data_IF_710717436713
#
_entry.id   IF_710717436713
#
_cell.length_a   1.000
_cell.length_b   1.000
_cell.length_c   1.000
_cell.angle_alpha   90.00
_cell.angle_beta   90.00
_cell.angle_gamma   90.00
#
_symmetry.space_group_name_H-M   'P 1'
#
loop_
_entity.id
_entity.type
_entity.pdbx_description
1 polymer ?
#
# COMPACT_ATOMS: atom_id res chain seq x y z
N UNK A 1 -14.07 -12.83 18.77
CA UNK A 1 -12.99 -12.47 18.28
C UNK A 1 -11.83 -12.78 18.73
N UNK A 2 -10.73 -13.66 18.42
CA UNK A 2 -9.42 -13.93 19.19
C UNK A 2 -8.52 -12.04 18.73
N UNK A 3 -8.89 -11.78 17.68
CA UNK A 3 -8.22 -10.41 18.02
C UNK A 3 -8.37 -8.84 18.76
N UNK A 4 -9.52 -9.34 19.41
CA UNK A 4 -10.01 -8.31 20.32
C UNK A 4 -9.64 -8.84 21.54
N UNK A 5 -8.87 -8.07 22.26
CA UNK A 5 -8.28 -8.56 23.69
C UNK A 5 -9.13 -8.24 24.58
N UNK A 6 -9.31 -8.97 25.59
CA UNK A 6 -10.67 -8.33 26.58
C UNK A 6 -10.08 -7.40 27.34
N UNK A 7 -8.66 -7.11 27.39
CA UNK A 7 -8.15 -5.98 28.36
C UNK A 7 -8.00 -4.41 27.92
N UNK A 8 -8.21 -4.80 26.57
CA UNK A 8 -8.58 -3.02 25.52
C UNK A 8 -9.40 -2.50 25.34
N UNK A 9 -9.87 -1.47 24.97
CA UNK A 9 -11.09 -0.94 24.98
C UNK A 9 -10.60 -0.45 23.16
N UNK A 10 -11.53 -0.94 21.98
CA UNK A 10 -11.85 -0.94 21.34
C UNK A 10 -12.64 0.22 20.61
N UNK A 11 -12.52 1.35 19.76
CA UNK A 11 -13.55 1.91 19.50
C UNK A 11 -13.67 1.69 17.94
N UNK A 12 -14.82 1.65 17.27
CA UNK A 12 -15.24 1.19 15.59
C UNK A 12 -15.59 2.02 15.20
N UNK A 13 -14.95 3.21 14.66
CA UNK A 13 -15.51 4.26 13.88
C UNK A 13 -16.30 3.57 12.28
N UNK A 14 -17.56 3.93 12.32
CA UNK A 14 -18.19 3.09 11.43
C UNK A 14 -18.47 4.78 10.23
N UNK A 15 -17.74 4.73 9.42
CA UNK A 15 -17.86 6.55 8.43
C UNK A 15 -18.78 6.06 7.35
N UNK A 16 -19.76 4.22 7.26
CA UNK A 16 -19.74 3.76 5.73
C UNK A 16 -20.97 3.06 6.26
N UNK A 17 -21.96 2.78 6.24
CA UNK A 17 -23.31 2.26 6.31
C UNK A 17 -22.75 0.68 5.13
N UNK A 18 -22.25 -0.21 6.13
CA UNK A 18 -22.21 -1.33 5.00
C UNK A 18 -23.22 -2.38 5.40
N UNK A 19 -23.13 -3.70 4.29
CA UNK A 19 -24.38 -4.46 4.00
C UNK A 19 -24.65 -5.19 5.77
N UNK A 20 -23.97 -5.21 6.46
CA UNK A 20 -23.63 -6.00 7.51
C UNK A 20 -23.98 -4.97 9.17
N UNK A 21 -25.08 -5.68 9.70
CA UNK A 21 -25.09 -4.50 10.98
C UNK A 21 -23.99 -5.26 12.30
N UNK A 22 -23.14 -4.83 12.85
CA UNK A 22 -22.35 -5.00 13.57
C UNK A 22 -23.17 -5.31 15.36
N UNK A 23 -22.93 -6.15 15.39
CA UNK A 23 -23.46 -6.77 16.53
C UNK A 23 -22.47 -7.18 17.98
N UNK A 24 -22.64 -5.40 18.66
CA UNK A 24 -22.09 -5.38 19.82
C UNK A 24 -21.99 -6.73 20.90
N UNK A 25 -22.98 -7.32 21.17
CA UNK A 25 -23.05 -8.40 22.20
C UNK A 25 -22.67 -9.55 21.44
N UNK A 26 -21.51 -9.54 20.50
CA UNK A 26 -21.29 -10.75 19.36
C UNK A 26 -19.73 -10.64 20.63
N UNK A 27 -19.23 -9.14 20.95
CA UNK A 27 -18.10 -9.12 21.85
C UNK A 27 -17.97 -9.28 23.30
N UNK A 28 -17.98 -10.49 23.65
CA UNK A 28 -17.89 -11.06 25.18
C UNK A 28 -17.32 -10.06 25.94
N UNK A 29 -16.10 -9.25 25.91
CA UNK A 29 -15.67 -8.22 27.36
C UNK A 29 -16.27 -7.00 27.50
N UNK A 30 -17.42 -6.42 26.46
CA UNK A 30 -17.96 -5.13 26.33
C UNK A 30 -17.17 -4.49 26.14
N UNK A 31 -15.71 -4.30 25.93
CA UNK A 31 -14.86 -3.52 25.71
C UNK A 31 -14.81 -3.05 24.07
N UNK A 32 -15.44 -3.36 23.10
CA UNK A 32 -15.43 -2.74 21.88
C UNK A 32 -16.89 -1.68 21.99
N UNK A 33 -16.70 -0.96 21.84
CA UNK A 33 -17.75 -0.07 21.25
C UNK A 33 -17.70 0.54 19.73
N UNK A 34 -19.34 0.81 19.68
CA UNK A 34 -19.21 1.60 17.69
C UNK A 34 -19.58 2.78 17.79
N UNK A 35 -19.13 3.41 16.88
CA UNK A 35 -19.65 4.74 16.91
C UNK A 35 -19.36 5.61 15.07
N UNK A 36 -20.93 5.89 14.68
CA UNK A 36 -20.82 6.22 13.31
C UNK A 36 -20.91 7.85 13.53
N UNK A 37 -20.23 8.01 11.99
CA UNK A 37 -19.61 9.40 10.96
C UNK A 37 -20.80 9.06 10.11
N UNK A 38 -21.60 10.22 10.45
CA UNK A 38 -22.44 9.87 9.27
C UNK A 38 -21.91 11.25 7.67
N UNK A 39 -21.06 12.26 8.36
CA UNK A 39 -20.66 13.17 7.57
C UNK A 39 -18.96 13.07 7.87
N UNK A 40 -17.94 13.51 6.44
CA UNK A 40 -16.76 13.75 6.61
C UNK A 40 -16.57 14.75 7.42
N UNK A 41 -17.02 16.15 7.55
CA UNK A 41 -17.24 17.01 8.21
C UNK A 41 -17.37 16.50 9.91
N UNK A 42 -18.00 15.97 10.58
CA UNK A 42 -17.78 15.28 11.64
C UNK A 42 -16.36 14.72 12.16
N UNK A 43 -15.75 14.10 11.59
CA UNK A 43 -14.31 13.39 11.24
C UNK A 43 -13.58 14.68 11.69
N UNK A 44 -13.24 15.15 12.98
CA UNK A 44 -12.08 16.13 13.27
C UNK A 44 -11.15 15.52 14.65
N UNK A 45 -10.15 16.21 14.42
CA UNK A 45 -8.74 15.70 15.67
C UNK A 45 -9.87 16.65 17.13
N UNK A 46 -10.21 17.25 17.32
CA UNK A 46 -11.21 17.62 18.55
C UNK A 46 -12.38 16.20 19.12
N UNK A 47 -12.88 16.05 17.85
CA UNK A 47 -13.95 14.68 18.13
C UNK A 47 -13.30 13.54 18.39
N UNK A 48 -12.41 13.64 18.11
CA UNK A 48 -11.66 12.24 18.46
C UNK A 48 -11.02 12.05 19.62
N UNK A 49 -10.01 13.32 19.95
CA UNK A 49 -9.38 13.50 20.72
C UNK A 49 -10.80 13.48 22.35
N UNK A 50 -11.47 14.10 22.34
CA UNK A 50 -12.37 14.46 23.12
C UNK A 50 -13.04 12.39 23.36
N UNK A 51 -13.49 11.68 22.55
CA UNK A 51 -13.87 10.53 22.44
C UNK A 51 -12.72 9.43 23.32
N UNK A 52 -11.78 10.14 23.27
CA UNK A 52 -10.56 9.05 23.47
C UNK A 52 -10.55 9.43 25.20
N UNK A 53 -10.34 10.27 25.39
CA UNK A 53 -10.32 10.87 26.53
C UNK A 53 -11.58 10.40 27.34
N UNK A 54 -12.84 10.45 27.05
CA UNK A 54 -14.19 10.46 27.84
C UNK A 54 -14.21 8.90 28.23
N UNK A 55 -13.56 7.95 27.26
CA UNK A 55 -13.79 6.28 26.84
C UNK A 55 -12.69 5.65 27.14
N UNK A 56 -11.36 6.35 27.12
CA UNK A 56 -10.08 5.98 27.42
C UNK A 56 -10.46 4.37 26.59
N UNK A 57 -9.61 4.77 25.49
CA UNK A 57 -9.97 3.72 24.11
C UNK A 57 -8.26 3.58 23.74
N UNK A 58 -7.79 2.72 24.04
CA UNK A 58 -6.57 1.66 23.50
C UNK A 58 -6.66 1.83 22.18
N UNK A 59 -7.20 1.36 21.65
CA UNK A 59 -7.52 1.04 20.34
C UNK A 59 -8.61 1.66 19.24
N UNK A 60 -8.36 1.95 18.05
CA UNK A 60 -9.94 2.46 16.88
C UNK A 60 -9.13 1.90 16.10
N UNK A 61 -10.53 1.50 15.51
CA UNK A 61 -10.86 0.68 14.05
C UNK A 61 -11.18 2.39 13.28
N UNK A 62 -11.30 2.18 12.09
CA UNK A 62 -11.78 2.93 10.95
C UNK A 62 -12.35 2.24 10.09
N UNK A 63 -13.66 2.22 9.94
CA UNK A 63 -14.05 1.72 8.74
C UNK A 63 -14.47 2.97 7.91
N UNK A 64 -13.34 3.40 7.09
CA UNK A 64 -13.37 4.67 6.50
C UNK A 64 -14.26 4.76 5.40
N UNK A 65 -15.20 5.75 4.82
CA UNK A 65 -15.90 5.75 4.22
C UNK A 65 -15.04 5.78 2.53
N UNK A 66 -15.71 4.93 1.70
CA UNK A 66 -14.54 4.48 0.53
C UNK A 66 -14.70 5.76 -0.50
N UNK A 67 -15.44 7.18 -0.69
CA UNK A 67 -16.06 8.06 -1.09
C UNK A 67 -15.01 9.52 -0.66
N UNK A 68 -14.54 9.35 0.15
CA UNK A 68 -14.28 10.60 1.50
C UNK A 68 -12.25 10.41 0.40
N UNK A 69 -11.74 11.31 0.56
CA UNK A 69 -10.64 11.50 0.22
C UNK A 69 -9.60 10.72 1.52
N UNK A 70 -8.63 10.16 1.23
CA UNK A 70 -7.79 9.94 2.07
C UNK A 70 -7.33 10.88 3.12
N UNK A 71 -6.49 11.87 2.25
CA UNK A 71 -6.33 13.25 2.79
C UNK A 71 -7.23 14.00 4.24
N UNK A 72 -8.50 14.13 3.98
CA UNK A 72 -9.14 13.93 4.94
C UNK A 72 -9.28 12.81 6.55
N UNK A 73 -8.99 12.01 5.84
CA UNK A 73 -8.57 11.17 7.31
C UNK A 73 -7.17 11.54 8.29
N UNK A 74 -6.67 11.76 7.74
CA UNK A 74 -4.83 12.25 8.26
C UNK A 74 -4.66 13.80 8.72
N UNK A 75 -5.97 14.39 8.10
CA UNK A 75 -6.02 15.77 8.87
C UNK A 75 -6.67 15.80 9.84
N UNK A 76 -7.38 15.00 10.27
CA UNK A 76 -8.32 14.53 11.54
C UNK A 76 -7.70 13.65 12.50
N UNK A 77 -6.49 13.24 12.40
CA UNK A 77 -5.63 12.22 12.95
C UNK A 77 -5.00 12.72 14.16
N UNK A 78 -5.31 12.87 15.12
CA UNK A 78 -4.28 13.37 16.73
C UNK A 78 -3.36 12.99 16.08
N UNK A 79 -1.91 13.95 16.14
CA UNK A 79 -0.72 13.95 16.27
C UNK A 79 -0.11 12.83 17.16
N UNK A 80 -0.85 12.54 18.07
CA UNK A 80 -0.23 11.65 19.29
C UNK A 80 -0.98 10.13 18.84
N UNK A 81 -1.73 9.99 17.94
CA UNK A 81 -1.94 8.53 17.67
C UNK A 81 -1.35 8.10 16.43
N UNK A 82 -0.64 6.85 16.07
CA UNK A 82 -0.18 5.93 15.17
C UNK A 82 -1.00 5.30 14.20
N UNK A 83 -0.59 5.55 13.26
CA UNK A 83 -1.37 4.34 12.18
C UNK A 83 -0.69 3.47 12.09
N UNK A 84 -1.02 1.99 12.61
CA UNK A 84 -0.43 0.78 12.75
C UNK A 84 -0.99 0.52 11.08
N UNK A 85 -2.06 0.22 10.64
CA UNK A 85 -2.10 -0.72 9.30
C UNK A 85 -3.27 -0.05 8.50
N UNK A 86 -2.80 0.00 7.47
CA UNK A 86 -4.28 0.38 6.47
C UNK A 86 -4.26 -0.89 5.59
N UNK A 87 -5.91 -1.15 5.60
CA UNK A 87 -6.22 -2.57 4.63
C UNK A 87 -7.59 -1.58 3.45
N UNK A 88 -6.88 -1.99 1.81
CA UNK A 88 -8.44 -1.66 1.58
C UNK A 88 -9.26 -2.90 1.03
N UNK A 89 -10.42 -2.54 1.32
CA UNK A 89 -11.09 -3.96 0.64
C UNK A 89 -11.39 -3.20 -0.56
N UNK A 90 -11.74 -3.93 -1.54
CA UNK A 90 -12.15 -3.41 -2.65
C UNK A 90 -12.83 -4.88 -3.40
N UNK A 91 -14.12 -4.11 -3.99
CA UNK A 91 -15.02 -5.11 -4.79
C UNK A 91 -14.77 -6.00 -6.39
N UNK A 92 -13.98 -6.89 -6.33
CA UNK A 92 -13.43 -7.08 -7.27
C UNK A 92 -14.15 -7.10 -8.83
N UNK A 93 -15.03 -6.85 -8.65
CA UNK A 93 -16.35 -7.13 -9.70
C UNK A 93 -16.54 -5.60 -9.89
N UNK A 94 -16.26 -4.71 -9.46
CA UNK A 94 -16.74 -3.20 -9.82
C UNK A 94 -15.36 -2.20 -9.88
N UNK A 95 -14.20 -3.09 -9.18
CA UNK A 95 -12.59 -2.21 -9.41
C UNK A 95 -12.43 -1.55 -10.78
N UNK A 96 -12.83 -2.44 -12.07
CA UNK A 96 -12.36 -2.11 -13.12
C UNK A 96 -13.21 -0.50 -13.61
N UNK A 97 -14.19 -0.37 -13.07
CA UNK A 97 -15.13 0.70 -13.56
C UNK A 97 -14.77 1.84 -12.26
N UNK A 98 -14.63 1.58 -11.32
CA UNK A 98 -13.51 2.74 -10.36
C UNK A 98 -12.54 2.86 -11.10
N UNK A 99 -11.41 2.37 -11.52
CA UNK A 99 -10.25 2.69 -12.11
C UNK A 99 -10.77 3.44 -13.27
N UNK A 100 -11.86 2.95 -14.18
CA UNK A 100 -12.21 3.97 -15.61
C UNK A 100 -12.92 5.36 -14.99
N UNK A 101 -13.79 5.05 -14.32
CA UNK A 101 -14.54 6.69 -14.14
C UNK A 101 -14.13 7.53 -12.87
N UNK A 102 -13.29 6.83 -12.07
CA UNK A 102 -13.61 7.24 -10.77
C UNK A 102 -11.67 7.13 -10.36
N UNK A 103 -10.87 7.40 -11.69
CA UNK A 103 -9.35 7.36 -11.51
C UNK A 103 -8.78 7.97 -10.16
N UNK A 104 -8.98 9.10 -9.78
CA UNK A 104 -8.41 10.05 -8.85
C UNK A 104 -8.27 9.53 -7.46
N UNK A 105 -10.02 9.02 -7.55
CA UNK A 105 -10.13 8.31 -6.45
C UNK A 105 -9.83 7.02 -5.62
N UNK A 106 -9.56 6.35 -7.14
CA UNK A 106 -9.18 4.67 -6.97
C UNK A 106 -7.76 4.40 -6.66
N UNK A 107 -6.76 5.79 -7.35
CA UNK A 107 -5.55 5.74 -7.10
C UNK A 107 -5.25 6.36 -6.06
N UNK A 108 -5.81 7.47 -5.20
CA UNK A 108 -5.62 7.79 -3.86
C UNK A 108 -6.29 6.34 -2.70
N UNK A 109 -6.81 5.99 -2.70
CA UNK A 109 -7.22 4.77 -1.96
C UNK A 109 -6.52 3.55 -2.24
N UNK A 110 -5.52 3.89 -3.15
CA UNK A 110 -4.18 2.40 -3.89
C UNK A 110 -2.70 3.06 -3.22
N UNK A 111 -2.73 4.05 -3.19
CA UNK A 111 -1.34 4.66 -2.57
C UNK A 111 -0.82 4.34 -0.98
N UNK A 112 -1.43 4.08 0.22
CA UNK A 112 -1.15 3.78 1.42
C UNK A 112 -1.09 2.66 1.63
N UNK A 113 -1.94 1.96 1.45
CA UNK A 113 -2.62 0.25 2.35
C UNK A 113 -1.67 -0.88 2.31
N UNK A 114 -1.21 -1.02 2.61
CA UNK A 114 0.28 -2.11 3.32
C UNK A 114 -0.89 -3.45 2.89
N UNK A 115 -2.24 -3.59 2.71
CA UNK A 115 -2.79 -4.95 2.33
C UNK A 115 -4.11 -4.38 1.15
N UNK A 116 -4.48 -5.15 -0.15
CA UNK A 116 -5.23 -5.08 -0.34
C UNK A 116 -6.25 -5.99 -0.46
N UNK A 117 -7.30 -6.40 -0.27
CA UNK A 117 -7.95 -7.29 -0.31
C UNK A 117 -8.96 -7.21 -1.35
N UNK A 118 -9.34 -7.74 -2.47
CA UNK A 118 -10.12 -7.79 -3.43
C UNK A 118 -10.98 -8.86 -2.90
N UNK A 119 -12.50 -8.77 -2.88
CA UNK A 119 -13.69 -9.36 -1.90
C UNK A 119 -14.39 -9.83 -3.64
N UNK A 120 -15.58 -10.76 -3.51
CA UNK A 120 -16.45 -11.37 -4.54
C UNK A 120 -15.66 -11.92 -5.28
N UNK A 121 -13.96 -12.43 -5.32
CA UNK A 121 -13.40 -13.21 -6.12
C UNK A 121 -14.67 -14.76 -6.64
N UNK A 122 -14.39 -14.56 -8.01
CA UNK A 122 -14.95 -16.00 -8.80
C UNK A 122 -13.65 -16.52 -9.33
N UNK A 123 -13.93 -17.54 -9.98
CA UNK A 123 -13.27 -18.48 -11.16
C UNK A 123 -12.92 -17.50 -12.31
N UNK A 124 -14.27 -16.29 -12.60
CA UNK A 124 -14.29 -15.33 -13.73
C UNK A 124 -13.14 -14.02 -13.42
N UNK A 125 -12.46 -13.72 -12.18
CA UNK A 125 -12.06 -12.95 -11.71
C UNK A 125 -10.66 -13.01 -12.28
N UNK A 126 -10.77 -11.58 -13.16
CA UNK A 126 -9.25 -11.32 -14.01
C UNK A 126 -8.16 -10.89 -12.78
N UNK A 127 -7.75 -11.65 -11.90
CA UNK A 127 -6.14 -11.49 -10.74
C UNK A 127 -5.64 -10.74 -11.30
N UNK A 128 -4.86 -10.78 -12.95
CA UNK A 128 -3.37 -10.42 -13.45
C UNK A 128 -4.07 -8.94 -13.71
N UNK A 129 -5.42 -8.80 -13.97
CA UNK A 129 -5.69 -7.01 -14.18
C UNK A 129 -5.55 -6.22 -13.07
N UNK A 130 -6.28 -7.08 -11.84
CA UNK A 130 -6.62 -6.67 -10.65
C UNK A 130 -4.40 -6.30 -9.77
N UNK A 131 -4.12 -7.31 -9.87
CA UNK A 131 -2.41 -7.06 -9.78
C UNK A 131 -1.81 -6.24 -10.10
N UNK A 132 -1.85 -5.71 -11.49
CA UNK A 132 -0.96 -5.09 -12.40
C UNK A 132 -1.64 -3.37 -11.78
N UNK A 133 -3.15 -3.36 -11.83
CA UNK A 133 -3.44 -2.00 -11.28
C UNK A 133 -3.13 -1.63 -9.88
N UNK A 134 -2.84 -2.41 -8.95
CA UNK A 134 -2.39 -2.20 -7.57
C UNK A 134 -0.47 -1.69 -8.06
N UNK A 135 0.02 -2.73 -8.63
CA UNK A 135 1.08 -2.83 -8.36
C UNK A 135 1.70 -1.48 -9.19
N UNK A 136 0.88 -0.80 -10.32
CA UNK A 136 1.27 0.48 -10.63
C UNK A 136 1.30 1.55 -9.71
N UNK A 137 0.06 1.42 -8.98
CA UNK A 137 0.31 2.70 -7.61
C UNK A 137 0.93 2.45 -6.89
N UNK A 138 1.09 0.88 -6.28
CA UNK A 138 1.66 0.54 -4.49
C UNK A 138 2.28 -0.82 -4.98
N UNK A 139 3.56 -0.54 -5.10
CA UNK A 139 4.18 -1.94 -5.53
C UNK A 139 4.61 -2.34 -4.08
N UNK A 140 4.30 -1.68 -3.07
CA UNK A 140 5.15 -2.34 -1.81
C UNK A 140 3.29 -3.71 -0.81
N UNK A 141 2.33 -3.21 -1.38
CA UNK A 141 1.46 -3.31 -0.99
C UNK A 141 1.18 -5.15 -1.25
N UNK A 142 0.68 -5.95 0.16
CA UNK A 142 0.18 -7.29 -0.06
C UNK A 142 -0.75 -7.48 -0.78
N UNK A 143 -1.36 -8.56 -1.51
CA UNK A 143 -2.42 -8.74 -2.25
C UNK A 143 -3.24 -9.90 -1.47
N UNK A 144 -4.63 -9.68 -1.32
CA UNK A 144 -5.31 -11.09 -1.55
C UNK A 144 -6.37 -11.35 -1.90
N UNK A 145 -6.93 -12.29 -2.38
CA UNK A 145 -8.36 -11.80 -3.04
C UNK A 145 -9.44 -13.42 -2.48
N UNK A 146 -10.28 -12.50 -1.76
CA UNK A 146 -11.41 -13.61 -0.80
C UNK A 146 -12.38 -13.60 -2.25
N UNK A 147 -13.18 -15.22 -1.56
CA UNK A 147 -13.80 -15.59 -2.81
C UNK A 147 -15.51 -15.47 -1.79
N UNK A 148 -16.28 -15.84 -2.94
CA UNK A 148 -17.71 -15.92 -2.63
C UNK A 148 -18.01 -17.12 -1.25
N UNK A 149 -16.98 -17.82 -1.56
CA UNK A 149 -17.41 -18.75 -0.66
C UNK A 149 -16.88 -18.30 0.91
N UNK A 150 -16.23 -17.54 1.05
CA UNK A 150 -15.36 -17.06 2.09
C UNK A 150 -13.61 -17.75 2.27
N UNK A 151 -13.14 -18.15 0.94
CA UNK A 151 -12.04 -19.09 1.18
C UNK A 151 -11.10 -17.60 0.47
N UNK A 152 -9.92 -17.78 0.50
CA UNK A 152 -9.22 -16.58 0.40
C UNK A 152 -7.67 -17.37 -0.01
N UNK A 153 -7.52 -16.64 -1.24
CA UNK A 153 -6.39 -17.23 -2.63
C UNK A 153 -5.85 -16.07 -2.19
N UNK A 154 -3.96 -16.11 -2.10
CA UNK A 154 -3.02 -15.61 -1.81
C UNK A 154 -2.89 -15.08 -3.57
N UNK A 155 -1.99 -14.02 -3.39
CA UNK A 155 -1.54 -12.96 -4.46
C UNK A 155 -0.82 -14.16 -5.17
N UNK A 156 -0.34 -14.89 -6.55
CA UNK A 156 0.39 -15.92 -7.29
C UNK A 156 0.84 -15.20 -8.54
N UNK A 157 0.30 -13.80 -8.73
CA UNK A 157 -0.02 -13.17 -9.76
C UNK A 157 2.13 -12.65 -9.84
N UNK A 158 2.78 -13.14 -10.70
CA UNK A 158 4.51 -12.89 -10.78
C UNK A 158 4.24 -11.74 -11.89
N UNK A 159 4.73 -10.53 -11.27
CA UNK A 159 5.06 -9.26 -11.82
C UNK A 159 6.45 -9.61 -12.77
N UNK A 160 5.63 -8.93 -13.86
CA UNK A 160 6.30 -8.91 -15.76
C UNK A 160 6.99 -7.76 -15.49
N UNK A 161 8.47 -8.51 -15.50
CA UNK A 161 9.33 -6.96 -15.83
C UNK A 161 8.87 -6.74 -17.53
N UNK A 162 9.57 -5.87 -17.56
CA UNK A 162 9.60 -4.83 -19.08
C UNK A 162 11.10 -5.33 -19.73
N UNK A 163 11.78 -5.88 -18.78
CA UNK A 163 13.00 -6.31 -19.49
C UNK A 163 13.31 -7.83 -19.33
N UNK A 164 14.06 -8.60 -19.90
CA UNK A 164 14.20 -10.07 -20.38
C UNK A 164 15.69 -10.08 -18.87
N UNK A 165 15.19 -10.73 -18.10
CA UNK A 165 16.13 -10.95 -16.80
C UNK A 165 16.91 -12.15 -17.23
N UNK A 166 16.56 -13.48 -17.87
CA UNK A 166 17.21 -14.35 -18.71
C UNK A 166 18.69 -13.82 -19.30
N UNK A 167 18.50 -13.14 -20.22
CA UNK A 167 19.33 -12.54 -20.94
C UNK A 167 21.00 -12.91 -20.73
N UNK A 168 21.60 -12.69 -21.21
CA UNK A 168 23.33 -12.88 -20.87
C UNK A 168 23.55 -11.48 -20.46
N UNK A 169 23.21 -10.22 -21.19
CA UNK A 169 22.75 -8.93 -20.56
C UNK A 169 21.71 -7.99 -20.77
N UNK A 170 21.19 -7.57 -19.44
CA UNK A 170 19.78 -7.30 -19.33
C UNK A 170 19.91 -5.66 -19.17
N UNK A 171 19.28 -5.42 -21.18
CA UNK A 171 18.68 -4.17 -20.98
C UNK A 171 18.03 -3.70 -20.63
N UNK A 172 18.01 -2.63 -19.66
CA UNK A 172 17.36 -1.71 -19.32
C UNK A 172 16.86 -0.04 -19.94
N UNK A 173 15.61 -0.06 -20.29
CA UNK A 173 15.21 1.24 -21.18
C UNK A 173 15.34 2.27 -20.28
N UNK A 174 14.81 3.55 -20.29
CA UNK A 174 15.34 4.69 -19.84
C UNK A 174 14.16 4.69 -18.50
N UNK A 175 13.01 4.31 -19.07
CA UNK A 175 11.43 4.54 -18.37
C UNK A 175 11.86 3.60 -17.27
N UNK A 176 12.21 2.23 -17.61
CA UNK A 176 12.07 0.93 -16.84
C UNK A 176 13.56 0.90 -15.60
N UNK A 177 14.24 1.91 -15.97
CA UNK A 177 15.17 2.07 -14.67
C UNK A 177 14.86 2.02 -13.12
N UNK A 178 13.69 2.92 -13.09
CA UNK A 178 13.38 3.03 -11.12
C UNK A 178 12.87 1.55 -11.22
N UNK A 179 12.20 0.87 -11.50
CA UNK A 179 11.24 -0.31 -11.95
C UNK A 179 12.57 -1.67 -11.50
N UNK A 180 13.60 -1.70 -12.52
CA UNK A 180 15.12 -2.07 -12.32
C UNK A 180 15.72 -2.58 -10.89
N UNK A 181 15.76 -0.78 -10.79
CA UNK A 181 16.13 -0.63 -9.31
C UNK A 181 15.82 -1.18 -8.29
N UNK A 182 14.72 -1.11 -7.81
CA UNK A 182 13.35 -1.42 -7.04
C UNK A 182 13.40 -3.21 -6.95
N UNK A 183 13.31 -3.92 -8.48
CA UNK A 183 13.28 -5.05 -8.57
C UNK A 183 14.84 -5.85 -7.74
N UNK A 184 15.95 -5.03 -8.17
CA UNK A 184 17.21 -6.10 -7.68
C UNK A 184 17.65 -5.35 -6.44
N UNK A 185 16.92 -4.27 -5.53
CA UNK A 185 17.06 -4.14 -4.34
C UNK A 185 16.47 -4.73 -3.49
N UNK A 186 14.93 -5.69 -4.10
CA UNK A 186 14.57 -6.46 -3.46
C UNK A 186 14.21 -8.28 -3.61
N UNK A 187 15.12 -8.04 -5.19
CA UNK A 187 15.43 -9.67 -5.57
C UNK A 187 16.69 -9.71 -5.61
N UNK A 188 17.85 -9.61 -5.08
CA UNK A 188 19.14 -9.35 -5.42
C UNK A 188 19.63 -10.58 -6.70
N UNK A 189 19.18 -11.81 -6.08
CA UNK A 189 19.44 -13.19 -6.66
C UNK A 189 19.24 -13.40 -8.14
N UNK A 190 18.35 -12.52 -8.82
CA UNK A 190 18.29 -13.08 -9.52
C UNK A 190 19.66 -11.95 -10.84
N UNK A 191 20.04 -10.92 -10.55
CA UNK A 191 20.66 -10.22 -10.77
C UNK A 191 22.09 -10.87 -10.50
N UNK A 192 22.73 -11.88 -9.56
CA UNK A 192 23.39 -12.06 -9.31
C UNK A 192 24.71 -12.53 -10.40
N UNK A 193 25.91 -12.40 -11.03
CA UNK A 193 26.29 -12.51 -12.30
C UNK A 193 26.02 -12.39 -12.87
N UNK A 194 24.82 -11.59 -13.50
CA UNK A 194 24.63 -10.85 -14.72
C UNK A 194 25.05 -9.46 -14.97
N UNK A 195 24.88 -9.01 -16.26
CA UNK A 195 25.53 -7.98 -16.77
C UNK A 195 24.19 -7.29 -16.97
N UNK A 196 24.38 -5.89 -16.48
CA UNK A 196 23.27 -5.22 -16.57
C UNK A 196 23.70 -3.61 -17.65
N UNK A 197 23.19 -3.27 -18.60
CA UNK A 197 23.17 -2.03 -19.53
C UNK A 197 22.23 -1.38 -19.47
N UNK A 198 22.12 0.00 -18.90
CA UNK A 198 21.77 0.87 -18.79
C UNK A 198 21.90 2.18 -18.86
N UNK A 199 21.72 3.93 -19.64
CA UNK A 199 22.08 5.21 -19.27
C UNK A 199 21.73 5.88 -18.68
N UNK A 200 22.84 6.19 -18.05
CA UNK A 200 22.47 7.08 -16.23
C UNK A 200 23.83 7.86 -16.34
N UNK A 201 23.96 8.49 -14.96
CA UNK A 201 24.87 9.50 -14.83
C UNK A 201 25.76 8.89 -13.70
N UNK A 202 27.10 8.90 -13.94
CA UNK A 202 27.96 8.71 -12.70
C UNK A 202 28.20 9.60 -11.52
N UNK A 203 27.66 9.09 -10.44
CA UNK A 203 27.88 10.00 -8.99
C UNK A 203 29.29 9.29 -8.60
N UNK A 204 30.05 10.86 -8.24
CA UNK A 204 31.50 10.39 -6.96
C UNK A 204 30.91 11.54 -6.43
N UNK A 205 30.75 10.98 -4.94
CA UNK A 205 31.07 11.73 -3.84
C UNK A 205 32.37 11.45 -2.80
N UNK A 206 32.60 12.46 -1.80
CA UNK A 206 33.60 11.74 -0.90
C UNK A 206 33.10 10.83 -0.16
N UNK A 207 32.03 10.46 -0.39
CA UNK A 207 31.32 8.74 0.49
C UNK A 207 31.39 7.51 -0.16
N UNK A 208 32.05 7.74 -1.61
CA UNK A 208 32.19 6.39 -2.46
C UNK A 208 33.74 6.11 -2.17
N UNK A 209 33.84 4.71 -2.20
CA UNK A 209 35.12 4.18 -1.83
C UNK A 209 35.72 4.76 -3.24
N UNK A 210 37.23 4.69 -2.93
CA UNK A 210 38.34 4.60 -3.64
C UNK A 210 38.35 3.73 -4.44
N UNK A 211 38.31 3.79 -5.93
CA UNK A 211 38.21 2.62 -7.06
C UNK A 211 36.27 2.51 -7.37
N UNK A 212 35.63 2.68 -6.49
CA UNK A 212 34.27 2.79 -6.99
C UNK A 212 33.66 4.15 -7.51
N UNK A 213 32.73 3.82 -8.03
CA UNK A 213 31.49 4.77 -8.76
C UNK A 213 30.33 4.57 -8.39
N UNK A 214 28.85 5.65 -8.81
CA UNK A 214 27.81 5.21 -8.65
C UNK A 214 26.83 5.21 -9.85
N UNK A 215 27.07 4.34 -11.28
CA UNK A 215 25.79 4.78 -11.62
C UNK A 215 24.80 4.73 -11.75
N UNK A 216 23.77 5.49 -12.21
CA UNK A 216 22.46 5.54 -11.44
C UNK A 216 21.61 7.17 -12.20
N UNK A 217 20.58 7.23 -11.44
CA UNK A 217 19.60 8.30 -12.21
C UNK A 217 19.07 8.71 -11.43
N UNK A 218 18.26 9.81 -11.44
CA UNK A 218 17.20 10.77 -10.26
C UNK A 218 16.36 10.58 -10.60
N UNK A 219 15.68 9.71 -9.94
CA UNK A 219 14.33 9.22 -9.19
C UNK A 219 13.54 9.93 -8.41
N UNK A 220 12.38 10.07 -8.36
CA UNK A 220 11.18 10.48 -7.43
C UNK A 220 10.67 9.47 -7.06
N UNK A 221 10.86 9.64 -5.60
CA UNK A 221 10.38 8.56 -4.75
C UNK A 221 8.60 8.53 -4.04
N UNK A 222 8.39 9.98 -3.83
CA UNK A 222 7.06 10.20 -3.30
C UNK A 222 6.27 11.59 -4.07
N UNK A 223 6.94 12.34 -4.09
CA UNK A 223 6.41 13.54 -4.51
C UNK A 223 7.43 14.06 -5.48
N UNK A 224 7.40 15.37 -5.94
CA UNK A 224 8.33 16.10 -6.69
C UNK A 224 9.64 16.68 -6.32
N UNK A 225 9.41 17.23 -4.39
CA UNK A 225 10.68 17.39 -3.98
C UNK A 225 11.42 16.88 -3.28
N UNK A 226 10.70 15.15 -3.73
CA UNK A 226 11.68 14.17 -3.11
C UNK A 226 12.34 13.71 -4.34
N UNK A 227 12.98 14.04 -5.25
CA UNK A 227 13.99 14.09 -6.55
C UNK A 227 15.42 13.52 -5.36
N UNK A 228 15.80 12.04 -5.08
CA UNK A 228 17.57 11.53 -4.89
C UNK A 228 17.21 10.68 -5.69
N UNK A 229 19.12 10.72 -5.97
CA UNK A 229 20.16 9.71 -6.84
C UNK A 229 19.98 8.47 -6.54
N UNK A 230 19.54 7.68 -7.12
CA UNK A 230 19.17 6.06 -6.73
C UNK A 230 20.33 5.18 -7.64
N UNK A 231 21.08 4.21 -7.42
CA UNK A 231 22.23 3.67 -7.97
C UNK A 231 22.93 2.73 -7.42
N UNK A 232 23.57 1.71 -7.54
CA UNK A 232 24.39 0.88 -7.26
C UNK A 232 25.74 1.16 -7.03
N UNK A 233 26.77 0.62 -5.99
CA UNK A 233 28.16 1.34 -5.55
C UNK A 233 28.57 -0.13 -6.57
N UNK A 234 29.53 0.52 -7.31
CA UNK A 234 30.34 -0.43 -8.44
C UNK A 234 31.81 -0.27 -8.39
N UNK A 235 32.68 -1.29 -8.26
CA UNK A 235 34.03 -1.06 -8.19
C UNK A 235 34.50 -0.71 -9.91
N UNK A 236 34.98 -0.11 -10.06
CA UNK A 236 35.77 0.29 -11.23
C UNK A 236 36.84 -1.05 -11.99
N UNK A 237 36.35 -1.52 -12.80
CA UNK A 237 37.47 -2.23 -13.56
C UNK A 237 38.83 -1.65 -13.95
N UNK A 238 40.05 -1.72 -13.22
CA UNK A 238 41.17 -1.19 -14.50
C UNK A 238 41.75 -1.92 -15.45
#
# INVERSE_FOLDING_TARGET
DPGFNTGEKTLVLLCEEGENEYRPERFAGGNVSFLPVEEQAGLTTAFLKDYQKKHRVDRVLIEYNGMWPLQALYDALPTDWDIYQIILLADSTTFASYMTNMRQLAVDKLQDPEMVIFNRCTDATDKAYLHRAVRMVNRRAQMAFERTDGSVDPDDVLDELPFDTDAPVIDIADEDFGLWYLDAMDNLDKYMGKTVRFKGYVCQTPRVPKGCFVPGRFGMTCCAEDISFIGFICAAEN
#
